data_IF_708574449986
#
_entry.id   IF_708574449986
#
_cell.length_a   1.000
_cell.length_b   1.000
_cell.length_c   1.000
_cell.angle_alpha   90.00
_cell.angle_beta   90.00
_cell.angle_gamma   90.00
#
_symmetry.space_group_name_H-M   'P 1'
#
loop_
_entity.id
_entity.type
_entity.pdbx_description
1 polymer ?
#
# COMPACT_ATOMS: atom_id res chain seq x y z
N UNK A 1 11.63 0.93 -14.64
CA UNK A 1 10.86 2.07 -13.37
C UNK A 1 10.23 1.17 -12.64
N UNK A 2 10.74 0.55 -11.40
CA UNK A 2 9.74 -0.38 -10.90
C UNK A 2 8.34 0.67 -10.37
N UNK A 3 8.13 -0.38 -9.87
CA UNK A 3 6.22 -0.14 -9.65
C UNK A 3 6.08 -0.70 -8.44
N UNK A 4 5.82 -0.14 -7.13
CA UNK A 4 4.94 -0.90 -5.78
C UNK A 4 3.58 -0.45 -6.02
N UNK A 5 2.91 -1.53 -5.95
CA UNK A 5 1.49 -1.32 -5.60
C UNK A 5 1.02 -2.21 -4.04
N UNK A 6 0.05 -1.31 -3.08
CA UNK A 6 -0.13 -1.56 -1.92
C UNK A 6 -1.42 -1.52 -2.05
N UNK A 7 -2.38 -2.76 -2.07
CA UNK A 7 -3.52 -2.89 -1.97
C UNK A 7 -3.72 -3.21 -0.34
N UNK A 8 -4.39 -2.32 -0.07
CA UNK A 8 -5.03 -2.39 1.51
C UNK A 8 -6.28 -1.59 1.88
N UNK A 9 -6.82 -1.81 3.17
CA UNK A 9 -8.08 -1.26 3.60
C UNK A 9 -7.82 0.42 3.55
N UNK A 10 -9.06 0.97 4.08
CA UNK A 10 -8.79 2.46 3.97
C UNK A 10 -7.98 2.88 5.25
N UNK A 11 -7.27 4.18 4.27
CA UNK A 11 -6.25 4.42 5.39
C UNK A 11 -6.35 6.45 5.52
N UNK A 12 -6.05 7.51 6.33
CA UNK A 12 -5.56 8.52 5.82
C UNK A 12 -5.22 9.01 5.32
N UNK A 13 -5.01 10.22 4.47
CA UNK A 13 -4.17 10.81 3.65
C UNK A 13 -2.83 11.16 4.25
N UNK A 14 -2.61 11.58 5.47
CA UNK A 14 -1.40 11.11 6.78
C UNK A 14 -0.72 9.64 6.32
N UNK A 15 -1.36 8.57 6.41
CA UNK A 15 -1.00 7.83 6.22
C UNK A 15 -0.25 6.93 5.23
N UNK A 16 -1.16 7.50 3.82
CA UNK A 16 -0.64 7.66 2.52
C UNK A 16 0.32 8.27 2.18
N UNK A 17 0.56 9.66 2.50
CA UNK A 17 1.96 10.27 2.40
C UNK A 17 3.06 9.72 3.21
N UNK A 18 2.93 9.38 4.29
CA UNK A 18 3.97 8.44 5.00
C UNK A 18 4.68 7.08 4.00
N UNK A 19 3.52 5.87 3.93
CA UNK A 19 3.93 4.92 3.09
C UNK A 19 4.73 5.30 1.65
N UNK A 20 3.81 5.97 1.47
CA UNK A 20 4.29 6.90 -0.11
C UNK A 20 6.18 6.93 0.21
N UNK A 21 7.06 8.21 1.39
CA UNK A 21 7.89 8.24 1.73
C UNK A 21 9.09 6.92 2.15
N UNK A 22 7.85 6.24 3.08
CA UNK A 22 8.93 4.95 3.47
C UNK A 22 9.17 3.94 2.36
N UNK A 23 8.14 3.60 1.42
CA UNK A 23 8.75 2.77 0.36
C UNK A 23 9.75 3.55 -0.43
N UNK A 24 9.73 4.67 -0.83
CA UNK A 24 10.81 5.20 -1.65
C UNK A 24 11.88 5.51 -1.21
N UNK A 25 11.95 5.60 0.21
CA UNK A 25 12.81 5.72 0.60
C UNK A 25 13.87 4.21 0.75
N UNK A 26 13.16 3.54 1.13
CA UNK A 26 14.02 2.08 1.54
C UNK A 26 13.95 0.97 -0.23
N UNK A 27 13.26 1.53 -0.78
CA UNK A 27 13.84 1.25 -2.50
C UNK A 27 15.61 2.16 -2.99
N UNK A 28 15.31 2.93 -2.64
CA UNK A 28 16.31 3.85 -3.75
C UNK A 28 17.71 3.27 -2.28
N UNK A 29 17.04 3.17 -1.23
CA UNK A 29 18.52 2.85 -0.70
C UNK A 29 19.07 1.46 -0.42
N UNK A 30 18.26 0.72 -1.05
CA UNK A 30 18.44 -0.64 -1.09
C UNK A 30 19.06 -0.71 -2.66
N UNK A 31 18.77 -0.62 -3.23
CA UNK A 31 18.85 -0.07 -4.59
C UNK A 31 19.93 0.24 -5.62
N UNK A 32 19.83 1.47 -4.73
CA UNK A 32 20.80 2.64 -5.75
C UNK A 32 20.03 3.31 -6.86
N UNK A 33 18.74 3.30 -6.89
CA UNK A 33 18.33 3.77 -8.00
C UNK A 33 17.50 5.07 -7.81
N UNK A 34 17.30 5.96 -8.54
CA UNK A 34 16.87 7.31 -8.37
C UNK A 34 15.23 7.35 -8.08
N UNK A 35 14.71 8.06 -7.07
CA UNK A 35 13.36 8.26 -6.67
C UNK A 35 12.61 8.23 -7.88
N UNK A 36 12.87 9.19 -8.69
CA UNK A 36 12.15 9.70 -9.64
C UNK A 36 12.33 8.78 -10.86
N UNK A 37 12.65 7.33 -10.76
CA UNK A 37 13.02 6.70 -12.08
C UNK A 37 11.64 4.89 -11.18
N UNK A 38 11.21 5.54 -10.05
CA UNK A 38 9.70 4.57 -9.68
C UNK A 38 8.59 5.22 -9.66
N UNK A 39 7.67 4.50 -9.16
CA UNK A 39 6.34 4.91 -8.78
C UNK A 39 5.88 4.24 -7.50
N UNK A 40 5.04 4.78 -6.60
CA UNK A 40 4.20 3.97 -5.52
C UNK A 40 2.50 4.43 -5.75
N UNK A 41 1.82 3.28 -5.59
CA UNK A 41 0.39 3.12 -6.10
C UNK A 41 -0.48 2.41 -5.18
N UNK A 42 -1.57 3.00 -4.42
CA UNK A 42 -2.03 2.55 -3.02
C UNK A 42 -2.89 2.37 -3.75
N UNK A 43 -4.07 1.60 -3.40
CA UNK A 43 -5.13 0.92 -3.68
C UNK A 43 -6.13 0.47 -2.41
N UNK A 44 -7.10 1.38 -2.63
CA UNK A 44 -7.56 0.84 -1.16
C UNK A 44 -8.75 -0.15 -1.23
N UNK A 45 -9.16 -0.75 -0.48
CA UNK A 45 -10.39 -2.18 -0.83
C UNK A 45 -11.16 -1.94 0.57
N UNK A 46 -12.26 -1.46 -0.07
CA UNK A 46 -13.34 -1.52 1.14
C UNK A 46 -13.32 -3.13 2.01
N UNK A 47 -13.75 -2.71 3.33
CA UNK A 47 -13.62 -4.26 3.68
C UNK A 47 -14.79 -5.20 3.28
N UNK A 48 -15.61 -4.84 2.32
CA UNK A 48 -16.79 -5.38 1.64
C UNK A 48 -16.57 -6.02 0.46
N UNK A 49 -15.08 -5.63 0.08
CA UNK A 49 -14.52 -6.18 -1.29
C UNK A 49 -13.12 -6.82 -0.72
N UNK A 50 -13.12 -7.73 0.51
CA UNK A 50 -12.09 -8.58 1.00
C UNK A 50 -12.94 -9.73 1.34
N UNK A 51 -11.64 -10.77 1.34
CA UNK A 51 -12.63 -12.37 2.08
C UNK A 51 -10.97 -13.08 2.59
N UNK A 52 -11.46 -13.22 3.71
CA UNK A 52 -10.26 -14.06 4.06
C UNK A 52 -10.95 -15.29 4.97
N UNK A 53 -10.42 -16.47 4.52
CA UNK A 53 -10.76 -17.92 5.18
C UNK A 53 -12.50 -17.65 4.71
N UNK A 54 -12.87 -17.49 3.36
CA UNK A 54 -14.04 -18.15 2.79
C UNK A 54 -15.01 -16.28 3.79
N UNK A 55 -14.97 -15.64 4.33
CA UNK A 55 -15.12 -14.93 5.34
C UNK A 55 -15.52 -13.17 4.83
N UNK A 56 -16.52 -12.60 4.48
CA UNK A 56 -16.08 -11.31 3.60
C UNK A 56 -15.55 -10.25 5.63
N UNK A 57 -14.59 -9.62 4.85
CA UNK A 57 -13.41 -9.09 6.07
C UNK A 57 -14.52 -7.76 7.12
N UNK A 58 -15.67 -7.26 6.14
CA UNK A 58 -16.41 -6.35 7.34
C UNK A 58 -17.52 -7.24 8.10
N UNK A 59 -17.66 -8.77 8.14
CA UNK A 59 -18.27 -9.47 9.04
C UNK A 59 -17.29 -10.55 9.89
N UNK A 60 -16.05 -10.26 9.77
CA UNK A 60 -15.08 -10.80 10.82
C UNK A 60 -15.28 -9.90 12.01
N UNK A 61 -15.85 -10.02 13.11
CA UNK A 61 -15.51 -9.37 14.40
C UNK A 61 -14.06 -9.77 14.87
N UNK A 62 -13.49 -8.90 15.68
CA UNK A 62 -12.15 -8.92 16.65
C UNK A 62 -12.53 -9.35 17.95
#
# INVERSE_FOLDING_TARGET
MPIITLEMGPLTTEQKEKLIVAFTRDVCEVTGMPAEAMVVLIRELPRENMGVAGQQVSKIRR
#
